data_IF_275498129170
#
_entry.id   IF_275498129170
#
_cell.length_a   1.000
_cell.length_b   1.000
_cell.length_c   1.000
_cell.angle_alpha   90.00
_cell.angle_beta   90.00
_cell.angle_gamma   90.00
#
_symmetry.space_group_name_H-M   'P 1'
#
loop_
_entity.id
_entity.type
_entity.pdbx_description
1 polymer ?
#
# COMPACT_ATOMS: atom_id res chain seq x y z
N UNK A 1 4.62 -21.70 -9.56
CA UNK A 1 4.18 -20.30 -10.14
C UNK A 1 2.75 -19.98 -8.90
N UNK A 2 2.22 -20.47 -8.07
CA UNK A 2 1.51 -19.71 -7.00
C UNK A 2 2.48 -19.52 -5.92
N UNK A 3 3.32 -20.06 -5.22
CA UNK A 3 3.48 -19.76 -3.89
C UNK A 3 3.80 -18.31 -3.67
N UNK A 4 4.78 -17.77 -4.83
CA UNK A 4 5.37 -16.03 -4.82
C UNK A 4 3.66 -15.49 -4.94
N UNK A 5 2.75 -15.47 -5.59
CA UNK A 5 1.74 -14.48 -5.37
C UNK A 5 0.92 -14.72 -4.35
N UNK A 6 0.91 -15.98 -3.60
CA UNK A 6 0.54 -15.58 -2.26
C UNK A 6 1.13 -15.16 -1.27
N UNK A 7 2.55 -15.45 -1.16
CA UNK A 7 3.20 -14.33 -0.38
C UNK A 7 3.48 -13.34 -0.55
N UNK A 8 2.86 -12.56 -1.82
CA UNK A 8 3.31 -11.16 -1.99
C UNK A 8 2.12 -10.81 -1.03
N UNK A 9 0.61 -11.05 -1.69
CA UNK A 9 -0.25 -11.02 -0.72
C UNK A 9 0.02 -10.88 1.14
N UNK A 10 0.67 -11.91 0.87
CA UNK A 10 1.05 -11.97 2.74
C UNK A 10 2.16 -10.62 3.48
N UNK A 11 2.93 -10.18 2.28
CA UNK A 11 3.51 -8.99 2.40
C UNK A 11 3.31 -7.76 2.61
N UNK A 12 2.56 -7.71 1.40
CA UNK A 12 1.70 -6.24 1.17
C UNK A 12 0.79 -6.12 2.26
N UNK A 13 0.35 -5.04 2.75
CA UNK A 13 -0.47 -4.34 3.66
C UNK A 13 -1.10 -3.01 2.72
N UNK A 14 -2.83 -3.31 2.76
CA UNK A 14 -3.12 -2.24 2.29
C UNK A 14 -3.73 -0.97 3.72
N UNK A 15 -3.18 -0.21 3.54
CA UNK A 15 -3.30 1.09 4.78
C UNK A 15 -4.61 1.87 4.13
N UNK A 16 -5.21 1.61 5.39
CA UNK A 16 -6.09 2.95 4.87
C UNK A 16 -6.32 4.00 5.99
N UNK A 17 -7.00 4.80 6.06
CA UNK A 17 -6.37 6.09 7.44
C UNK A 17 -7.39 7.63 6.87
N UNK A 18 -7.71 8.23 8.10
CA UNK A 18 -8.07 9.69 8.12
C UNK A 18 -6.94 10.32 7.32
N UNK A 19 -7.45 11.92 6.48
CA UNK A 19 -6.47 12.39 5.97
C UNK A 19 -5.67 12.91 6.47
N UNK A 20 -5.58 13.42 7.88
CA UNK A 20 -4.75 13.71 9.16
C UNK A 20 -3.78 12.36 9.82
N UNK A 21 -4.17 11.25 9.65
CA UNK A 21 -3.00 10.29 9.77
C UNK A 21 -1.91 9.71 8.98
N UNK A 22 -2.32 10.39 7.60
CA UNK A 22 -1.19 10.08 6.45
C UNK A 22 -0.23 11.84 7.09
N UNK A 23 0.67 11.17 7.73
CA UNK A 23 1.98 11.42 7.89
C UNK A 23 3.07 11.48 6.24
N UNK A 24 3.71 12.58 6.28
CA UNK A 24 4.59 12.90 4.70
C UNK A 24 5.70 11.70 5.29
N UNK A 25 5.85 11.04 6.54
CA UNK A 25 6.68 9.80 6.87
C UNK A 25 6.12 8.19 6.69
N UNK A 26 4.80 8.79 6.52
CA UNK A 26 3.79 7.24 6.40
C UNK A 26 3.70 7.24 5.03
N UNK A 27 3.63 8.26 4.27
CA UNK A 27 3.64 8.09 2.62
C UNK A 27 5.01 7.85 2.23
N UNK A 28 6.48 7.91 2.80
CA UNK A 28 7.23 7.76 2.09
C UNK A 28 7.80 6.18 3.10
N UNK A 29 6.77 5.99 3.48
CA UNK A 29 7.22 4.24 3.83
C UNK A 29 6.32 3.34 3.13
N UNK A 30 5.36 3.91 2.61
CA UNK A 30 4.26 3.13 1.68
C UNK A 30 5.01 3.47 0.06
N UNK A 31 4.78 2.20 -0.83
CA UNK A 31 5.10 1.98 -1.99
C UNK A 31 4.42 2.83 -3.10
N UNK A 32 3.30 2.99 -2.41
CA UNK A 32 2.15 4.45 -2.84
C UNK A 32 1.19 4.37 -1.78
N UNK A 33 0.91 5.96 -2.27
CA UNK A 33 -0.65 6.04 -1.48
C UNK A 33 -1.70 7.11 -2.44
N UNK A 34 -2.67 6.73 -2.24
CA UNK A 34 -3.37 7.30 -2.72
C UNK A 34 -4.23 8.74 -2.07
N UNK A 35 -4.59 9.53 -2.07
CA UNK A 35 -5.37 10.52 -1.37
C UNK A 35 -6.88 11.00 -1.61
N UNK A 36 -7.84 10.41 -1.57
CA UNK A 36 -9.40 11.01 -1.81
C UNK A 36 -9.91 11.64 -0.68
N UNK A 37 -11.13 12.49 -1.19
CA UNK A 37 -11.84 13.35 -0.57
C UNK A 37 -12.39 12.37 0.95
N UNK A 38 -11.96 11.07 1.22
CA UNK A 38 -12.64 10.41 2.51
C UNK A 38 -11.36 10.24 3.41
N UNK A 39 -10.10 10.52 2.85
CA UNK A 39 -9.33 9.73 3.41
C UNK A 39 -8.05 9.46 2.68
N UNK A 40 -7.26 8.08 3.01
CA UNK A 40 -5.86 7.89 2.22
C UNK A 40 -5.97 6.43 2.19
N UNK A 41 -5.49 5.66 1.28
CA UNK A 41 -5.12 4.46 0.99
C UNK A 41 -4.07 4.66 0.44
N UNK A 42 -3.07 3.14 1.01
CA UNK A 42 -1.86 3.11 0.86
C UNK A 42 -1.45 2.10 0.77
N UNK A 43 -0.48 1.49 -0.34
CA UNK A 43 0.05 -0.07 -0.12
C UNK A 43 1.25 0.11 0.27
N UNK A 44 1.60 -0.63 1.52
CA UNK A 44 3.23 -0.89 2.03
C UNK A 44 3.62 -2.29 1.61
N UNK A 45 4.80 -2.90 1.41
CA UNK A 45 5.04 -4.09 1.32
C UNK A 45 5.77 -4.28 2.45
N UNK A 46 5.66 -3.68 3.91
CA UNK A 46 5.70 -4.94 5.26
C UNK A 46 4.76 -5.30 5.69
N UNK A 47 3.82 -5.76 6.66
CA UNK A 47 3.20 -5.76 7.67
C UNK A 47 3.21 -4.96 8.79
N UNK A 48 2.27 -3.67 8.14
CA UNK A 48 1.78 -3.01 8.46
C UNK A 48 0.90 -3.16 10.26
N UNK A 49 1.05 -2.64 11.00
CA UNK A 49 0.58 -2.78 12.72
C UNK A 49 -0.09 -1.17 12.68
N UNK A 50 -1.60 -1.06 12.75
CA UNK A 50 -1.89 0.49 13.20
C UNK A 50 -2.93 0.10 14.05
N UNK A 51 -3.54 0.54 15.17
CA UNK A 51 -4.74 0.07 15.93
C UNK A 51 -5.83 1.25 15.29
N UNK A 52 -5.53 2.55 14.60
CA UNK A 52 -6.32 3.81 14.76
C UNK A 52 -6.41 3.62 12.70
N UNK A 53 -5.24 2.60 12.21
CA UNK A 53 -5.51 2.85 10.73
C UNK A 53 -6.49 1.04 10.25
N UNK A 54 -7.07 1.05 9.26
CA UNK A 54 -7.71 0.10 8.42
C UNK A 54 -6.40 -0.70 7.64
N UNK A 55 -6.55 -1.85 7.92
CA UNK A 55 -5.62 -2.66 7.42
C UNK A 55 -6.12 -3.86 6.42
N UNK A 56 -6.07 -3.92 5.17
CA UNK A 56 -6.99 -4.78 4.43
C UNK A 56 -5.82 -5.23 3.02
N UNK A 57 -6.14 -6.42 3.00
CA UNK A 57 -5.54 -7.44 2.00
C UNK A 57 -5.54 -6.67 0.84
N UNK A 58 -4.46 -6.08 -0.02
CA UNK A 58 -4.44 -5.78 -0.82
C UNK A 58 -4.85 -6.64 -2.19
N UNK A 59 -5.70 -6.12 -3.53
CA UNK A 59 -5.85 -6.48 -4.15
C UNK A 59 -4.33 -6.69 -5.64
N UNK A 60 -4.76 -8.03 -6.03
CA UNK A 60 -4.20 -8.20 -7.40
C UNK A 60 -3.57 -6.81 -7.67
N UNK A 61 -5.19 -6.13 -7.97
CA UNK A 61 -4.70 -4.95 -8.84
C UNK A 61 -4.41 -3.75 -8.40
N UNK A 62 -4.64 -3.64 -7.32
CA UNK A 62 -3.76 -2.86 -6.14
C UNK A 62 -1.92 -3.15 -6.53
N UNK A 63 -1.24 -4.15 -5.67
CA UNK A 63 -0.46 -4.33 -6.18
C UNK A 63 0.36 -3.90 -7.44
N UNK A 64 -0.13 -4.29 -8.54
CA UNK A 64 -0.07 -4.45 -9.78
C UNK A 64 0.35 -3.01 -10.35
N UNK A 65 -1.02 -2.04 -9.42
CA UNK A 65 -1.00 -0.64 -9.81
C UNK A 65 -0.13 0.36 -8.84
N UNK A 66 0.70 -0.59 -7.78
CA UNK A 66 1.94 0.40 -7.13
C UNK A 66 3.16 0.01 -7.57
N UNK A 67 3.19 -1.22 -8.11
CA UNK A 67 4.06 -1.83 -8.45
C UNK A 67 4.73 -1.21 -10.30
N UNK A 68 3.70 -1.00 -11.21
CA UNK A 68 3.67 -0.64 -12.31
C UNK A 68 4.23 0.78 -12.07
N UNK A 69 4.01 1.45 -11.69
CA UNK A 69 4.24 2.72 -11.41
C UNK A 69 5.72 3.27 -10.99
N UNK A 70 6.25 2.17 -10.06
CA UNK A 70 7.46 2.33 -9.29
C UNK A 70 8.52 2.20 -10.65
N UNK A 71 8.17 0.93 -11.97
CA UNK A 71 8.68 0.90 -13.30
C UNK A 71 8.78 1.73 -14.12
N UNK A 72 8.62 3.29 -13.80
CA UNK A 72 8.54 3.74 -15.06
C UNK A 72 9.20 5.44 -14.91
N UNK A 73 10.05 4.83 -13.93
CA UNK A 73 11.70 6.16 -14.01
C UNK A 73 12.67 5.21 -14.05
N UNK A 74 13.37 4.95 -15.61
CA UNK A 74 14.69 3.92 -15.39
C UNK A 74 15.00 3.42 -17.21
N UNK A 75 14.52 4.36 -17.79
CA UNK A 75 15.54 3.88 -18.93
C UNK A 75 16.19 5.19 -19.97
#
# INVERSE_FOLDING_TARGET
LSQEKDALYEQYTLVKGGRDDLTDSLRRELVGVSVNEHGFEGLADHPVRGDSLVLEKPTLEDIMYFHTKGEQHGH
#
